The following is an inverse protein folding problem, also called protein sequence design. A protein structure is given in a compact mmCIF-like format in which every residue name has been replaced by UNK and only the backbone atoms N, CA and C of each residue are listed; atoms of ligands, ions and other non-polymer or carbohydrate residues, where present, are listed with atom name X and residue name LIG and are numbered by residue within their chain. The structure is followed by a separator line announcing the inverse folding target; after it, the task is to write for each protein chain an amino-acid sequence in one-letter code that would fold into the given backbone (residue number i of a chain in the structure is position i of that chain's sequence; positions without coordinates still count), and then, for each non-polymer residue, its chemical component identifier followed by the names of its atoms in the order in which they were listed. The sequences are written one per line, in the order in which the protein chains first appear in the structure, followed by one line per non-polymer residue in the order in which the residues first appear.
data_IF_026615804897
#
_entry.id   IF_026615804897
#
_cell.length_a   1.000
_cell.length_b   1.000
_cell.length_c   1.000
_cell.angle_alpha   90.00
_cell.angle_beta   90.00
_cell.angle_gamma   90.00
#
_symmetry.space_group_name_H-M   'P 1'
#
loop_
_entity.id
_entity.type
_entity.pdbx_description
1 polymer ?
#
# COMPACT_ATOMS: atom_id res chain seq x y z
N UNK A 1 -11.67 -35.39 24.61
CA UNK A 1 -11.64 -34.88 23.58
C UNK A 1 -9.98 -35.05 22.98
N UNK A 2 -9.49 -36.14 22.09
CA UNK A 2 -8.08 -36.76 21.67
C UNK A 2 -7.31 -35.76 20.90
N UNK A 3 -6.52 -35.08 21.28
CA UNK A 3 -5.61 -34.53 20.42
C UNK A 3 -4.48 -35.30 19.17
N UNK A 4 -5.43 -35.23 18.24
CA UNK A 4 -4.59 -35.85 17.27
C UNK A 4 -3.32 -35.51 16.71
N UNK A 5 -2.27 -36.72 17.12
CA UNK A 5 -1.00 -36.02 16.74
C UNK A 5 -0.65 -35.86 15.34
N UNK A 6 -0.83 -34.89 14.78
CA UNK A 6 0.06 -33.81 13.42
C UNK A 6 1.28 -34.72 13.14
N UNK A 7 0.73 -35.82 12.23
CA UNK A 7 2.01 -36.12 11.32
C UNK A 7 3.18 -35.65 10.65
N UNK A 8 4.60 -35.17 10.80
CA UNK A 8 5.43 -34.10 10.45
C UNK A 8 5.37 -34.03 8.89
N UNK A 9 4.37 -35.45 8.39
CA UNK A 9 4.27 -35.58 6.73
C UNK A 9 3.13 -34.15 6.74
N UNK A 10 1.42 -34.47 7.59
CA UNK A 10 0.49 -33.35 7.34
C UNK A 10 1.01 -32.27 7.94
N UNK A 11 1.94 -31.41 8.88
CA UNK A 11 2.35 -30.50 8.78
C UNK A 11 2.88 -29.74 7.50
N UNK A 12 3.96 -30.79 7.28
CA UNK A 12 4.84 -29.98 5.70
C UNK A 12 3.89 -30.01 4.61
N UNK A 13 2.93 -30.66 4.56
CA UNK A 13 2.02 -30.51 3.43
C UNK A 13 1.30 -28.91 3.60
N UNK A 14 0.99 -29.51 4.95
CA UNK A 14 -0.46 -28.01 5.13
C UNK A 14 0.31 -26.38 5.24
N UNK A 15 1.68 -26.48 5.80
CA UNK A 15 2.71 -25.53 5.51
C UNK A 15 3.72 -25.00 4.50
N UNK A 16 3.56 -26.16 3.69
CA UNK A 16 4.50 -26.42 2.50
C UNK A 16 5.03 -24.63 2.14
N UNK A 17 4.15 -23.59 2.36
CA UNK A 17 4.57 -22.88 1.76
C UNK A 17 5.56 -21.79 2.68
N UNK A 18 5.21 -22.02 4.11
CA UNK A 18 6.43 -21.42 5.59
C UNK A 18 7.57 -21.74 5.03
N UNK A 19 7.32 -23.79 5.22
CA UNK A 19 8.50 -24.81 4.97
C UNK A 19 9.36 -23.95 4.15
N UNK A 20 9.02 -23.61 2.64
CA UNK A 20 9.57 -22.85 1.40
C UNK A 20 10.35 -22.00 2.07
N UNK A 21 9.41 -20.83 2.31
CA UNK A 21 10.17 -19.28 2.66
C UNK A 21 10.94 -19.51 3.54
N UNK A 22 10.71 -20.66 4.66
CA UNK A 22 11.75 -20.37 6.13
C UNK A 22 13.39 -21.06 5.35
N UNK A 23 13.29 -22.11 4.86
CA UNK A 23 14.52 -23.01 3.95
C UNK A 23 14.89 -21.51 2.80
N UNK A 24 14.48 -20.86 2.35
CA UNK A 24 14.87 -19.70 1.36
C UNK A 24 15.51 -18.75 2.28
N UNK A 25 15.01 -18.24 3.41
CA UNK A 25 15.21 -17.63 4.42
C UNK A 25 16.48 -17.64 4.82
N UNK A 26 16.92 -19.31 5.56
CA UNK A 26 18.08 -19.99 5.84
C UNK A 26 19.15 -19.42 4.83
N UNK A 27 18.86 -20.62 3.18
CA UNK A 27 19.81 -20.34 2.28
C UNK A 27 20.19 -19.10 1.78
N UNK A 28 19.78 -17.80 1.80
CA UNK A 28 20.05 -16.66 1.65
C UNK A 28 20.93 -16.06 3.18
N UNK A 29 20.80 -16.45 4.12
CA UNK A 29 21.30 -16.19 5.67
C UNK A 29 22.79 -16.84 5.56
N UNK A 30 22.95 -18.08 5.06
CA UNK A 30 24.13 -19.16 4.78
C UNK A 30 24.93 -17.92 3.55
N UNK A 31 24.44 -17.66 2.22
CA UNK A 31 25.03 -16.95 0.99
C UNK A 31 25.36 -15.77 1.37
N UNK A 32 24.61 -14.71 2.81
CA UNK A 32 24.69 -13.32 2.28
C UNK A 32 25.30 -13.11 3.95
N UNK A 33 26.16 -12.95 4.50
CA UNK A 33 26.35 -12.41 6.09
C UNK A 33 26.07 -11.40 6.19
N UNK A 34 25.64 -10.72 5.68
CA UNK A 34 24.84 -9.36 5.86
C UNK A 34 23.17 -9.13 5.91
N UNK A 35 22.58 -10.44 5.87
CA UNK A 35 21.38 -10.68 5.89
C UNK A 35 21.06 -10.35 7.09
N UNK A 36 21.21 -10.74 7.76
CA UNK A 36 20.59 -10.28 9.24
C UNK A 36 21.36 -8.99 10.10
N UNK A 37 22.20 -8.28 9.00
CA UNK A 37 22.50 -6.57 9.86
C UNK A 37 21.37 -5.94 9.66
N UNK A 38 21.65 -5.27 11.26
CA UNK A 38 20.63 -4.46 11.30
C UNK A 38 19.93 -3.44 11.03
N UNK A 39 20.69 -3.13 9.39
CA UNK A 39 20.69 -2.43 8.97
C UNK A 39 19.40 -3.06 7.81
N UNK A 40 19.79 -3.88 7.23
CA UNK A 40 19.00 -5.17 6.72
C UNK A 40 17.37 -5.65 7.00
N UNK A 41 17.33 -5.76 8.28
CA UNK A 41 16.47 -5.80 8.96
C UNK A 41 15.26 -4.76 9.16
N UNK A 42 15.83 -3.84 9.37
CA UNK A 42 15.18 -2.39 9.21
C UNK A 42 14.51 -1.94 7.47
N UNK A 43 15.39 -2.72 6.77
CA UNK A 43 14.37 -2.40 5.41
C UNK A 43 13.65 -2.87 5.16
N UNK A 44 14.19 -4.21 5.60
CA UNK A 44 12.96 -5.44 4.96
C UNK A 44 11.65 -5.21 5.84
N UNK A 45 11.71 -4.70 7.05
CA UNK A 45 10.50 -4.12 8.05
C UNK A 45 10.04 -3.28 7.63
N UNK A 46 10.45 -2.02 7.13
CA UNK A 46 10.01 -0.74 6.24
C UNK A 46 9.39 -0.80 4.96
N UNK A 47 10.03 -2.26 4.24
CA UNK A 47 9.07 -2.61 3.17
C UNK A 47 8.04 -3.46 3.68
N UNK A 48 7.88 -4.36 4.09
CA UNK A 48 6.81 -4.93 4.59
C UNK A 48 5.73 -4.45 5.38
N UNK A 49 5.82 -3.00 6.29
CA UNK A 49 4.84 -2.57 7.08
C UNK A 49 3.59 -1.86 6.32
N UNK A 50 4.14 -1.28 4.41
CA UNK A 50 2.50 -1.23 3.82
C UNK A 50 1.75 -1.57 3.92
N UNK A 51 2.74 -3.11 2.89
CA UNK A 51 1.98 -4.73 2.78
C UNK A 51 1.11 -4.93 3.77
N UNK A 52 1.54 -4.95 4.76
CA UNK A 52 0.48 -5.40 6.43
C UNK A 52 -0.76 -4.65 6.79
N UNK A 53 -0.36 -3.36 6.05
CA UNK A 53 -1.83 -2.55 6.84
C UNK A 53 -2.07 -2.83 5.50
N UNK A 54 -1.92 -2.58 4.31
CA UNK A 54 -3.08 -3.25 3.08
C UNK A 54 -3.63 -4.28 3.39
N UNK A 55 -2.91 -5.33 3.82
CA UNK A 55 -3.48 -7.08 4.18
C UNK A 55 -4.65 -6.99 5.16
N UNK A 56 -4.07 -6.08 6.11
CA UNK A 56 -5.37 -6.03 7.78
C UNK A 56 -6.61 -5.18 6.64
N UNK A 57 -6.08 -4.30 6.22
CA UNK A 57 -7.79 -3.93 5.31
C UNK A 57 -8.05 -4.79 4.40
N UNK A 58 -7.45 -5.53 3.58
CA UNK A 58 -8.53 -6.42 2.90
C UNK A 58 -8.52 -6.90 3.33
N UNK A 59 -8.06 -7.49 4.44
CA UNK A 59 -8.62 -9.24 5.67
C UNK A 59 -10.54 -9.02 5.70
N UNK A 60 -10.54 -7.54 5.73
CA UNK A 60 -12.14 -7.41 6.16
C UNK A 60 -13.06 -7.90 5.03
N UNK A 61 -12.32 -7.42 3.61
CA UNK A 61 -13.30 -8.00 2.43
C UNK A 61 -13.58 -9.76 2.73
N UNK A 62 -12.05 -10.31 2.67
CA UNK A 62 -11.89 -11.60 2.76
C UNK A 62 -12.60 -12.51 3.61
N UNK A 63 -13.39 -11.91 4.93
CA UNK A 63 -13.97 -12.37 5.94
C UNK A 63 -15.74 -12.45 5.15
N UNK A 64 -15.87 -11.21 4.67
CA UNK A 64 -17.19 -11.27 3.59
C UNK A 64 -17.66 -12.04 2.69
N UNK A 65 -16.41 -12.80 2.22
CA UNK A 65 -16.66 -13.55 0.74
C UNK A 65 -15.79 -12.47 -0.55
N UNK A 66 -15.53 -11.39 0.14
CA UNK A 66 -15.56 -10.52 -1.20
C UNK A 66 -13.97 -10.33 -1.48
N UNK A 67 -13.10 -10.04 -2.88
CA UNK A 67 -11.75 -9.73 -3.07
C UNK A 67 -11.98 -8.66 -3.37
N UNK A 68 -11.36 -7.74 -2.92
CA UNK A 68 -10.75 -5.98 -3.38
C UNK A 68 -9.62 -6.03 -3.98
N UNK A 69 -9.48 -6.00 -5.35
CA UNK A 69 -8.81 -5.62 -5.89
C UNK A 69 -8.14 -4.47 -6.43
N UNK A 70 -9.15 -3.11 -5.96
CA UNK A 70 -8.64 -2.01 -6.43
C UNK A 70 -7.53 -1.25 -4.93
N UNK A 71 -7.41 -1.99 -3.92
CA UNK A 71 -6.55 -1.82 -3.11
C UNK A 71 -5.05 -1.31 -2.88
N UNK A 72 -4.49 -1.77 -4.39
CA UNK A 72 -2.96 -1.49 -4.83
C UNK A 72 -3.41 -0.07 -5.66
N UNK A 73 -4.48 -0.20 -6.39
CA UNK A 73 -4.29 1.54 -7.02
C UNK A 73 -4.27 2.01 -6.28
N UNK A 74 -5.58 2.12 -4.94
CA UNK A 74 -5.55 3.20 -4.16
C UNK A 74 -4.40 3.51 -3.69
N UNK A 75 -3.53 2.98 -3.17
CA UNK A 75 -1.83 2.89 -2.67
C UNK A 75 -1.14 4.18 -3.81
N UNK A 76 -1.52 3.34 -5.31
CA UNK A 76 -0.57 4.66 -6.22
C UNK A 76 -1.70 5.95 -6.38
N UNK A 77 -3.38 6.28 -6.07
CA UNK A 77 -3.15 6.99 -6.34
C UNK A 77 -3.05 8.26 -4.84
N UNK A 78 -3.45 7.28 -3.60
CA UNK A 78 -2.19 8.24 -2.84
C UNK A 78 -1.10 8.50 -2.52
N UNK A 79 -0.12 8.06 -3.43
CA UNK A 79 1.20 8.55 -4.00
C UNK A 79 1.54 9.57 -4.70
N UNK A 80 0.12 9.82 -5.47
CA UNK A 80 0.54 10.51 -6.50
C UNK A 80 -0.34 11.83 -6.08
N UNK A 81 -0.92 12.03 -5.42
CA UNK A 81 -1.72 12.86 -4.39
C UNK A 81 -0.58 13.81 -3.71
N UNK A 82 0.10 12.71 -2.39
CA UNK A 82 0.92 12.95 -1.82
C UNK A 82 2.41 13.77 -2.10
N UNK A 83 2.60 12.64 -3.51
CA UNK A 83 3.46 13.05 -4.02
C UNK A 83 3.46 14.49 -4.85
N UNK A 84 2.31 15.29 -5.01
CA UNK A 84 1.77 16.53 -5.60
C UNK A 84 2.41 17.32 -4.92
N UNK A 85 1.34 17.06 -3.89
CA UNK A 85 1.27 18.06 -2.62
C UNK A 85 2.40 18.46 -1.42
N UNK A 86 3.00 17.56 -2.03
CA UNK A 86 4.62 17.28 -0.66
C UNK A 86 5.79 17.87 -1.36
N UNK A 87 5.71 18.43 -2.45
CA UNK A 87 7.42 18.69 -3.23
C UNK A 87 7.76 20.09 -2.74
N UNK A 88 8.91 20.30 -2.96
CA UNK A 88 9.88 21.26 -2.38
C UNK A 88 9.31 22.92 -3.25
N UNK A 89 8.92 23.77 -2.33
CA UNK A 89 9.05 24.93 -2.60
C UNK A 89 9.82 25.15 -3.85
N UNK A 90 10.90 25.51 -3.86
CA UNK A 90 11.94 25.52 -4.88
C UNK A 90 12.16 24.69 -6.11
N UNK A 91 11.45 23.50 -6.29
CA UNK A 91 11.61 22.21 -7.01
C UNK A 91 11.21 22.77 -8.41
N UNK A 92 11.47 23.16 -10.23
CA UNK A 92 11.26 23.60 -10.66
C UNK A 92 10.10 22.88 -11.79
N UNK A 93 10.28 21.51 -11.48
CA UNK A 93 8.91 20.53 -11.97
C UNK A 93 7.77 20.66 -11.30
N UNK A 94 7.91 21.54 -10.10
CA UNK A 94 6.03 21.15 -9.41
C UNK A 94 4.99 21.49 -10.33
N UNK A 95 4.05 20.12 -9.42
CA UNK A 95 3.03 20.28 -10.11
C UNK A 95 2.14 21.65 -9.81
N UNK A 96 1.81 21.68 -8.94
CA UNK A 96 1.54 22.92 -8.13
C UNK A 96 2.15 24.26 -7.96
N UNK A 97 2.01 25.07 -9.13
CA UNK A 97 3.15 26.37 -8.79
C UNK A 97 2.93 27.35 -7.61
N UNK A 98 2.05 27.39 -7.40
CA UNK A 98 0.99 28.65 -6.46
C UNK A 98 0.99 27.40 -4.62
N UNK A 99 1.41 26.63 -4.66
CA UNK A 99 1.56 25.88 -3.33
C UNK A 99 2.61 27.01 -2.27
N UNK A 100 1.70 27.42 -1.19
CA UNK A 100 2.76 28.38 -0.17
C UNK A 100 3.63 27.37 0.21
N UNK A 101 4.98 28.24 0.73
CA UNK A 101 6.11 27.35 1.63
C UNK A 101 5.33 27.49 3.13
N UNK A 102 5.19 26.49 3.92
CA UNK A 102 4.40 26.14 4.96
C UNK A 102 5.60 26.63 6.48
N UNK A 103 6.77 26.82 6.03
CA UNK A 103 8.14 27.43 6.57
C UNK A 103 7.99 25.91 7.70
N UNK A 104 7.63 26.66 9.19
CA UNK A 104 7.39 25.55 10.18
C UNK A 104 6.59 24.29 10.26
N UNK A 105 5.22 24.99 9.47
CA UNK A 105 4.32 24.36 10.14
C UNK A 105 3.97 23.16 8.63
N UNK A 106 5.09 22.81 8.44
CA UNK A 106 5.46 21.29 7.07
C UNK A 106 4.76 20.05 7.66
N UNK A 107 5.13 19.98 9.08
CA UNK A 107 4.23 18.60 9.99
C UNK A 107 3.32 18.56 9.67
N UNK A 108 2.63 19.58 10.44
CA UNK A 108 0.82 20.23 9.75
C UNK A 108 0.47 19.68 8.83
N UNK A 109 1.15 19.96 8.13
CA UNK A 109 0.88 20.17 6.37
C UNK A 109 0.80 18.54 5.82
N UNK A 110 2.00 17.42 6.40
CA UNK A 110 2.09 16.23 5.84
C UNK A 110 0.79 15.92 6.42
N UNK A 111 0.28 16.38 7.66
CA UNK A 111 -0.90 15.27 8.78
C UNK A 111 -2.07 15.55 7.59
N UNK A 112 -2.30 16.98 7.23
CA UNK A 112 -3.38 17.41 6.31
C UNK A 112 -3.35 16.63 4.87
N UNK A 113 -2.39 16.28 4.22
CA UNK A 113 -2.37 15.43 2.66
C UNK A 113 -2.38 14.15 3.40
N UNK A 114 -1.67 13.47 4.58
CA UNK A 114 -2.48 12.39 4.65
C UNK A 114 -4.20 12.44 4.79
N UNK A 115 -4.72 12.98 5.58
CA UNK A 115 -6.20 13.06 5.84
C UNK A 115 -7.04 13.53 4.78
N UNK A 116 -6.33 14.17 3.55
CA UNK A 116 -6.82 13.72 2.21
C UNK A 116 -6.69 12.57 1.77
N UNK A 117 -5.47 12.34 1.27
CA UNK A 117 -5.18 11.02 0.86
C UNK A 117 -6.35 9.99 1.67
N UNK A 118 -6.83 9.46 2.65
CA UNK A 118 -7.49 8.84 3.63
C UNK A 118 -8.95 9.33 3.05
N UNK A 119 -9.14 10.34 2.95
CA UNK A 119 -10.75 10.87 2.91
C UNK A 119 -11.05 10.46 1.24
N UNK A 120 -10.45 10.82 0.29
CA UNK A 120 -10.22 10.02 -1.27
C UNK A 120 -10.77 9.08 -1.40
N UNK A 121 -9.18 8.04 -0.44
CA UNK A 121 -9.80 6.95 -0.96
C UNK A 121 -10.63 6.01 -0.21
N UNK A 122 -11.32 6.55 0.94
CA UNK A 122 -12.95 6.50 1.84
C UNK A 122 -14.16 6.53 0.54
N UNK A 123 -13.76 7.86 -0.29
CA UNK A 123 -15.06 8.21 -1.05
C UNK A 123 -14.87 6.54 -2.43
N UNK A 124 -13.30 6.75 -2.93
CA UNK A 124 -13.56 5.25 -3.64
C UNK A 124 -14.28 4.07 -2.86
N UNK A 125 -13.89 3.61 -1.79
CA UNK A 125 -13.79 2.27 -1.57
C UNK A 125 -15.84 2.36 -1.20
N UNK A 126 -16.47 3.87 -0.74
CA UNK A 126 -17.65 3.91 -0.80
C UNK A 126 -18.72 3.55 -2.00
N UNK A 127 -18.05 4.23 -2.73
CA UNK A 127 -18.44 4.24 -4.47
C UNK A 127 -18.49 2.51 -4.68
N UNK A 128 -17.42 2.08 -4.24
CA UNK A 128 -16.94 0.76 -4.58
C UNK A 128 -18.28 -0.49 -3.68
N UNK A 129 -18.37 -0.17 -2.73
CA UNK A 129 -19.09 -0.70 -1.88
C UNK A 129 -20.75 -0.35 -2.28
N UNK A 130 -21.17 0.68 -3.10
CA UNK A 130 -22.62 0.90 -3.50
C UNK A 130 -22.64 0.10 -4.52
N UNK A 131 -21.67 0.04 -5.51
CA UNK A 131 -21.71 -1.18 -6.50
C UNK A 131 -21.98 -2.65 -6.57
N UNK A 132 -21.25 -2.73 -5.26
CA UNK A 132 -21.09 -4.23 -5.06
C UNK A 132 -22.74 -4.04 -4.09
N UNK A 133 -22.53 -3.98 -3.18
CA UNK A 133 -23.88 -4.42 -2.19
C UNK A 133 -25.40 -3.76 -2.45
N UNK A 134 -25.74 -2.67 -3.63
CA UNK A 134 -26.70 -2.27 -3.93
C UNK A 134 -26.88 -2.39 -5.62
N UNK A 135 -26.14 -2.51 -5.99
CA UNK A 135 -26.32 -3.22 -7.78
C UNK A 135 -25.72 -4.34 -7.92
N UNK A 136 -25.65 -5.11 -6.74
CA UNK A 136 -25.25 -6.44 -6.65
C UNK A 136 -24.31 -7.05 -7.53
N UNK A 137 -23.80 -6.11 -8.23
CA UNK A 137 -22.53 -6.61 -9.14
C UNK A 137 -21.57 -7.53 -8.22
N UNK A 138 -20.62 -8.63 -8.81
CA UNK A 138 -20.17 -9.58 -8.07
C UNK A 138 -18.52 -8.58 -7.83
N UNK A 139 -18.18 -8.72 -6.55
CA UNK A 139 -17.18 -8.27 -5.89
C UNK A 139 -15.61 -8.27 -6.59
N UNK A 140 -15.75 -8.96 -7.37
CA UNK A 140 -14.12 -9.32 -8.07
C UNK A 140 -14.37 -8.25 -9.28
N UNK A 141 -15.88 -8.32 -9.96
CA UNK A 141 -15.83 -7.31 -11.57
C UNK A 141 -15.68 -5.66 -10.81
N UNK A 142 -16.31 -5.10 -10.25
CA UNK A 142 -16.71 -4.33 -9.00
C UNK A 142 -15.45 -3.53 -9.06
N UNK A 143 -14.51 -4.11 -7.99
CA UNK A 143 -13.60 -4.12 -7.54
C UNK A 143 -12.32 -3.78 -8.96
N UNK A 144 -12.21 -4.33 -9.46
CA UNK A 144 -11.47 -4.75 -11.08
C UNK A 144 -11.58 -3.78 -12.30
N UNK A 145 -12.87 -3.41 -12.41
CA UNK A 145 -13.34 -1.89 -12.70
C UNK A 145 -13.09 -0.73 -11.84
N UNK A 146 -12.90 -0.76 -10.45
CA UNK A 146 -12.70 0.20 -9.77
C UNK A 146 -11.38 0.88 -9.85
N UNK A 147 -10.36 -0.35 -9.95
CA UNK A 147 -9.15 -0.54 -10.35
C UNK A 147 -8.56 0.51 -11.50
N UNK A 148 -9.39 0.03 -12.80
CA UNK A 148 -9.12 0.69 -13.69
C UNK A 148 -9.87 2.12 -13.85
N UNK A 149 -10.56 2.48 -13.37
CA UNK A 149 -10.84 3.61 -12.91
C UNK A 149 -10.01 4.60 -12.38
N UNK A 150 -9.31 3.98 -11.05
CA UNK A 150 -8.64 5.08 -9.82
C UNK A 150 -6.71 4.77 -11.11
N UNK A 151 -6.81 4.67 -12.12
CA UNK A 151 -5.97 3.99 -12.69
C UNK A 151 -5.44 5.24 -13.68
N UNK A 152 -6.47 5.26 -14.31
CA UNK A 152 -7.05 6.50 -15.21
C UNK A 152 -6.82 7.62 -14.90
N UNK A 153 -7.60 7.37 -13.62
CA UNK A 153 -7.77 8.97 -12.76
C UNK A 153 -6.01 9.77 -12.54
N UNK A 154 -5.40 8.62 -12.23
CA UNK A 154 -4.44 8.37 -11.63
C UNK A 154 -3.07 9.39 -13.20
N UNK A 155 -3.36 8.74 -14.26
CA UNK A 155 -2.62 9.42 -15.73
C UNK A 155 -3.32 10.29 -16.21
N UNK A 156 -4.44 10.42 -15.92
CA UNK A 156 -4.70 11.85 -16.38
C UNK A 156 -4.76 12.90 -15.40
N UNK A 157 -4.51 12.82 -13.82
CA UNK A 157 -4.17 13.80 -13.00
C UNK A 157 -2.30 14.40 -12.77
N UNK A 158 -1.78 13.26 -13.27
CA UNK A 158 -0.40 13.54 -13.35
C UNK A 158 0.05 13.64 -14.96
N UNK A 159 -0.67 13.39 -16.30
CA UNK A 159 -0.29 13.99 -17.69
C UNK A 159 0.65 12.89 -17.61
N UNK A 160 0.47 11.45 -16.61
CA UNK A 160 1.46 10.26 -17.30
C UNK A 160 3.23 10.78 -17.00
N UNK A 161 3.16 11.34 -16.68
CA UNK A 161 4.63 12.35 -15.74
C UNK A 161 4.87 11.77 -14.35
N UNK A 162 6.37 11.36 -14.68
CA UNK A 162 6.92 10.95 -12.93
C UNK A 162 6.96 12.39 -11.83
N UNK A 163 6.17 11.94 -10.80
CA UNK A 163 6.28 12.64 -10.08
C UNK A 163 7.94 12.67 -8.72
N UNK A 164 8.54 14.15 -8.64
CA UNK A 164 9.80 13.97 -7.89
C UNK A 164 9.52 15.20 -7.63
N UNK A 165 10.68 15.66 -6.47
CA UNK A 165 10.83 16.34 -5.68
C UNK A 165 10.71 17.17 -4.81
N UNK A 166 10.15 15.92 -3.45
CA UNK A 166 9.92 15.84 -2.69
C UNK A 166 10.62 16.75 -1.20
N UNK A 167 9.37 17.39 -0.70
CA UNK A 167 10.48 17.83 0.95
C UNK A 167 10.82 17.14 1.40
N UNK A 168 11.80 17.74 2.48
CA UNK A 168 12.71 17.15 3.22
C UNK A 168 12.22 16.44 4.15
N UNK A 169 10.94 17.13 5.02
CA UNK A 169 10.12 16.70 6.13
C UNK A 169 9.36 15.42 5.70
N UNK A 170 8.89 15.03 4.33
CA UNK A 170 8.75 13.98 4.21
C UNK A 170 9.21 12.83 4.02
N UNK A 171 10.51 13.00 3.71
CA UNK A 171 11.48 12.41 3.52
C UNK A 171 12.67 11.61 4.23
N UNK A 172 12.54 12.52 6.15
CA UNK A 172 13.09 12.18 6.79
C UNK A 172 12.53 11.21 7.78
N UNK A 173 11.49 11.00 7.40
CA UNK A 173 10.82 9.98 8.10
C UNK A 173 11.59 8.37 8.53
#
# INVERSE_FOLDING_TARGET
MTAKKVSAKDFLINNGIIVVLLLLAVFTAIKQPTFFSRGNLINIALNVAPRFIIACGVSGCLITKGTDLSAGRMVGLSACLAGTLLQKPDYSGKFFQNLPDFGNAWGLWVLAVLLICVAICCIFGFINGIVISYLQVPAFIGTLGMQLIVYGVCLVYTNATPIGGYHNAYTAV
#
